data_IF_351370268977
#
_entry.id   IF_351370268977
#
_cell.length_a   1.000
_cell.length_b   1.000
_cell.length_c   1.000
_cell.angle_alpha   90.00
_cell.angle_beta   90.00
_cell.angle_gamma   90.00
#
_symmetry.space_group_name_H-M   'P 1'
#
loop_
_entity.id
_entity.type
_entity.pdbx_description
1 polymer ?
#
# COMPACT_ATOMS: atom_id res chain seq x y z
N UNK A 1 -72.48 4.84 25.28
CA UNK A 1 -70.91 6.12 24.63
C UNK A 1 -70.11 6.67 26.00
N UNK A 2 -71.16 7.18 26.15
CA UNK A 2 -70.27 8.67 27.27
C UNK A 2 -69.65 7.73 28.44
N UNK A 3 -70.53 6.83 28.68
CA UNK A 3 -69.61 6.28 30.26
C UNK A 3 -68.63 5.06 30.50
N UNK A 4 -68.66 4.91 28.79
CA UNK A 4 -66.94 4.05 28.81
C UNK A 4 -65.82 5.10 28.43
N UNK A 5 -65.65 6.29 27.77
CA UNK A 5 -64.84 7.32 27.66
C UNK A 5 -64.31 7.60 28.82
N UNK A 6 -65.32 8.24 30.21
CA UNK A 6 -65.46 8.54 31.24
C UNK A 6 -64.45 7.29 31.95
N UNK A 7 -64.78 5.46 31.60
CA UNK A 7 -64.04 4.91 32.34
C UNK A 7 -62.83 4.73 31.69
N UNK A 8 -62.49 4.65 30.67
CA UNK A 8 -60.96 4.92 29.83
C UNK A 8 -60.32 6.61 30.64
N UNK A 9 -60.68 7.64 30.51
CA UNK A 9 -60.00 8.23 31.16
C UNK A 9 -59.74 8.33 32.54
N UNK A 10 -60.48 7.56 33.65
CA UNK A 10 -60.38 7.60 35.00
C UNK A 10 -59.27 6.67 34.88
N UNK A 11 -59.04 5.94 33.71
CA UNK A 11 -57.46 4.70 33.92
C UNK A 11 -56.56 4.80 33.64
N UNK A 12 -56.82 6.35 32.62
CA UNK A 12 -55.69 7.08 32.37
C UNK A 12 -55.36 7.97 33.46
N UNK A 13 -55.92 8.27 34.32
CA UNK A 13 -55.13 9.28 35.51
C UNK A 13 -54.97 8.90 36.08
N UNK A 14 -55.47 7.17 36.56
CA UNK A 14 -54.46 6.44 37.67
C UNK A 14 -53.26 6.00 37.21
N UNK A 15 -53.05 5.60 35.93
CA UNK A 15 -51.33 5.33 34.69
C UNK A 15 -50.85 7.03 35.29
N UNK A 16 -51.31 7.95 35.25
CA UNK A 16 -50.81 9.20 35.08
C UNK A 16 -50.51 9.68 36.63
N UNK A 17 -50.74 9.44 38.04
CA UNK A 17 -50.56 9.48 39.17
C UNK A 17 -49.87 8.11 39.79
N UNK A 18 -48.77 7.28 38.99
CA UNK A 18 -48.11 6.49 39.96
C UNK A 18 -46.67 7.70 40.24
N UNK A 19 -46.75 7.75 41.78
CA UNK A 19 -46.04 8.93 42.04
C UNK A 19 -44.72 8.55 41.91
N UNK A 20 -44.02 9.27 40.56
CA UNK A 20 -42.70 9.08 40.11
C UNK A 20 -41.96 9.02 41.20
N UNK A 21 -41.89 9.59 42.61
CA UNK A 21 -41.63 10.06 44.05
C UNK A 21 -41.44 8.60 44.62
N UNK A 22 -42.97 7.96 44.59
CA UNK A 22 -42.18 6.33 45.36
C UNK A 22 -40.98 5.18 44.34
N UNK A 23 -41.42 5.35 42.78
CA UNK A 23 -40.02 4.49 42.41
C UNK A 23 -38.77 5.05 42.56
N UNK A 24 -38.42 6.73 43.23
CA UNK A 24 -37.27 6.70 43.75
C UNK A 24 -36.61 6.70 44.80
N UNK A 25 -37.60 6.32 45.93
CA UNK A 25 -37.31 6.33 47.28
C UNK A 25 -36.98 5.12 47.63
N UNK A 26 -36.68 3.88 46.47
CA UNK A 26 -36.34 2.86 47.11
C UNK A 26 -34.65 2.77 46.51
N UNK A 27 -34.07 2.83 47.87
CA UNK A 27 -32.61 2.90 47.41
C UNK A 27 -31.55 1.87 47.13
N UNK A 28 -33.08 0.60 46.59
CA UNK A 28 -32.21 -0.37 45.82
C UNK A 28 -32.40 0.00 44.47
N UNK A 29 -33.23 0.67 43.63
CA UNK A 29 -34.14 1.46 42.53
C UNK A 29 -32.82 2.76 41.96
N UNK A 30 -32.91 3.71 43.25
CA UNK A 30 -31.69 4.58 43.08
C UNK A 30 -30.20 4.16 42.57
N UNK A 31 -29.91 3.01 43.87
CA UNK A 31 -28.60 2.35 43.25
C UNK A 31 -28.45 1.65 42.15
N UNK A 32 -29.75 1.25 41.30
CA UNK A 32 -29.17 0.67 40.12
C UNK A 32 -29.23 1.56 38.78
N UNK A 33 -30.33 2.30 39.33
CA UNK A 33 -30.02 3.78 37.98
C UNK A 33 -28.60 4.26 38.16
N UNK A 34 -28.03 4.88 39.12
CA UNK A 34 -26.84 5.55 39.31
C UNK A 34 -26.08 4.02 39.08
N UNK A 35 -25.61 2.90 39.07
CA UNK A 35 -24.84 1.80 38.63
C UNK A 35 -25.02 1.83 36.71
N UNK A 36 -26.00 1.71 36.45
CA UNK A 36 -26.37 1.60 34.87
C UNK A 36 -25.84 2.90 34.07
N UNK A 37 -25.94 4.09 34.96
CA UNK A 37 -25.57 5.39 35.09
C UNK A 37 -23.88 5.28 34.70
N UNK A 38 -23.47 5.16 35.70
CA UNK A 38 -21.43 5.01 35.73
C UNK A 38 -21.41 3.76 34.72
N UNK A 39 -22.29 2.46 34.56
CA UNK A 39 -21.81 2.00 33.42
C UNK A 39 -21.85 2.69 32.26
N UNK A 40 -22.79 2.87 31.54
CA UNK A 40 -23.17 3.84 30.46
C UNK A 40 -21.81 5.04 30.37
N UNK A 41 -21.55 5.59 31.56
CA UNK A 41 -20.55 7.00 31.94
C UNK A 41 -19.20 6.32 31.26
N UNK A 42 -18.85 4.59 31.63
CA UNK A 42 -17.47 3.77 31.71
C UNK A 42 -17.63 3.23 30.24
N UNK A 43 -18.84 2.93 29.60
CA UNK A 43 -18.24 2.55 28.42
C UNK A 43 -18.62 3.48 27.54
N UNK A 44 -18.86 4.59 27.50
CA UNK A 44 -18.90 5.72 26.54
C UNK A 44 -17.45 6.40 27.09
N UNK A 45 -17.12 6.44 27.99
CA UNK A 45 -15.68 6.63 28.30
C UNK A 45 -14.57 5.96 27.80
N UNK A 46 -14.41 4.76 28.01
CA UNK A 46 -13.86 3.28 27.04
C UNK A 46 -13.75 3.31 25.66
N UNK A 47 -15.26 3.31 24.86
CA UNK A 47 -15.14 3.61 23.96
C UNK A 47 -14.54 4.76 23.15
N UNK A 48 -14.93 5.85 24.01
CA UNK A 48 -14.32 7.61 23.51
C UNK A 48 -12.67 7.31 23.66
N UNK A 49 -11.85 6.23 23.67
CA UNK A 49 -10.29 5.35 23.88
C UNK A 49 -10.36 5.40 22.32
N UNK A 50 -11.37 5.28 21.56
CA UNK A 50 -10.59 5.04 19.57
C UNK A 50 -10.49 6.56 19.58
N UNK A 51 -9.35 6.48 19.36
CA UNK A 51 -8.88 7.52 18.29
C UNK A 51 -9.76 8.18 17.05
N UNK A 52 -9.94 9.38 17.80
CA UNK A 52 -10.57 10.26 16.89
C UNK A 52 -9.90 10.25 15.65
N UNK A 53 -10.37 9.81 14.29
CA UNK A 53 -10.10 9.91 13.20
C UNK A 53 -9.60 11.08 12.87
N UNK A 54 -8.41 11.80 13.17
CA UNK A 54 -7.70 12.83 12.62
C UNK A 54 -7.58 12.48 11.07
N UNK A 55 -8.03 13.06 10.04
CA UNK A 55 -7.90 12.63 8.72
C UNK A 55 -6.32 12.45 8.71
N UNK A 56 -5.77 11.25 8.74
CA UNK A 56 -4.32 11.08 8.21
C UNK A 56 -4.51 10.66 6.51
N UNK A 57 -3.43 11.77 6.22
CA UNK A 57 -3.30 11.99 4.45
C UNK A 57 -3.05 10.07 4.47
N UNK A 58 -3.48 9.82 3.04
CA UNK A 58 -3.40 8.28 2.23
C UNK A 58 -1.64 8.34 2.51
N UNK A 59 -1.21 7.42 2.66
CA UNK A 59 0.29 7.11 2.62
C UNK A 59 0.76 6.04 1.71
N UNK A 60 1.49 6.85 0.98
CA UNK A 60 2.27 6.13 -0.60
C UNK A 60 3.53 5.59 -0.82
N UNK A 61 3.89 4.53 -0.98
CA UNK A 61 5.18 4.09 -0.68
C UNK A 61 5.81 3.80 -2.06
N UNK A 62 7.19 4.95 -2.11
CA UNK A 62 7.58 4.74 -3.35
C UNK A 62 8.80 3.33 -3.33
N UNK A 63 8.41 1.81 -3.90
CA UNK A 63 9.27 1.11 -3.72
C UNK A 63 10.27 0.59 -4.98
N UNK A 64 11.00 -0.13 -5.54
CA UNK A 64 11.63 -0.84 -6.39
C UNK A 64 13.55 -0.67 -6.35
N UNK A 65 13.93 -0.91 -7.50
CA UNK A 65 15.55 -0.96 -8.16
C UNK A 65 15.94 -0.43 -7.93
N UNK A 66 17.17 0.58 -7.17
CA UNK A 66 18.04 1.15 -7.52
C UNK A 66 17.63 1.74 -9.12
N UNK A 67 18.03 2.92 -8.99
CA UNK A 67 18.13 3.64 -10.49
C UNK A 67 17.31 3.71 -11.13
N UNK A 68 15.97 3.15 -10.85
CA UNK A 68 14.83 3.38 -11.56
C UNK A 68 13.87 4.58 -11.49
N UNK A 69 14.43 5.78 -10.72
CA UNK A 69 13.56 7.24 -10.43
C UNK A 69 12.80 7.34 -9.85
N UNK A 70 12.76 6.47 -8.64
CA UNK A 70 12.40 6.77 -7.39
C UNK A 70 12.24 8.26 -7.06
N UNK A 71 13.48 8.68 -6.40
CA UNK A 71 13.81 10.28 -6.10
C UNK A 71 13.08 11.10 -6.95
N UNK A 72 13.90 10.76 -8.39
CA UNK A 72 13.26 11.78 -9.56
C UNK A 72 11.40 11.84 -9.30
N UNK A 73 10.71 10.82 -9.18
CA UNK A 73 9.33 10.71 -9.37
C UNK A 73 9.01 11.36 -7.87
N UNK A 74 9.16 11.39 -6.96
CA UNK A 74 9.25 11.71 -5.79
C UNK A 74 9.59 13.24 -5.54
N UNK A 75 10.81 14.16 -6.13
CA UNK A 75 11.07 15.52 -6.35
C UNK A 75 9.93 15.89 -7.12
N UNK A 76 9.79 15.42 -8.21
CA UNK A 76 8.36 16.11 -9.22
C UNK A 76 7.29 15.98 -8.81
N UNK A 77 6.64 15.17 -8.33
CA UNK A 77 5.28 15.04 -7.11
C UNK A 77 5.43 16.10 -6.28
N UNK A 78 6.80 16.29 -5.14
CA UNK A 78 6.48 16.85 -4.27
C UNK A 78 6.60 17.95 -4.21
N UNK A 79 7.68 18.94 -5.13
CA UNK A 79 8.01 20.27 -5.86
C UNK A 79 8.09 20.87 -7.23
N UNK A 80 7.30 19.91 -7.40
CA UNK A 80 7.43 20.08 -9.17
C UNK A 80 8.21 20.54 -9.87
N UNK A 81 9.66 20.44 -9.45
CA UNK A 81 10.95 20.71 -9.89
C UNK A 81 11.95 19.64 -9.48
N UNK A 82 12.61 19.36 -10.57
CA UNK A 82 13.97 18.23 -10.60
C UNK A 82 14.80 18.60 -10.26
N UNK A 83 15.89 18.53 -8.82
CA UNK A 83 17.29 18.49 -8.75
C UNK A 83 18.00 17.07 -9.22
N UNK A 84 18.89 17.02 -9.90
CA UNK A 84 20.12 15.91 -10.03
C UNK A 84 20.17 15.27 -8.63
N UNK A 85 19.27 13.82 -8.58
CA UNK A 85 19.79 13.25 -7.45
C UNK A 85 20.69 12.18 -7.35
N UNK A 86 21.76 11.90 -6.04
CA UNK A 86 22.20 11.14 -6.19
C UNK A 86 21.54 10.23 -4.83
N UNK A 87 21.97 8.77 -4.80
CA UNK A 87 21.16 7.61 -4.40
C UNK A 87 20.70 8.35 -2.71
N UNK A 88 19.51 7.99 -2.77
CA UNK A 88 19.36 8.32 -1.03
C UNK A 88 19.35 7.80 -0.15
N UNK A 89 20.38 8.60 0.66
CA UNK A 89 21.08 7.54 1.92
C UNK A 89 20.23 7.55 3.18
N UNK A 90 18.97 8.63 3.09
CA UNK A 90 17.63 8.49 4.36
C UNK A 90 16.22 8.60 3.55
N UNK A 91 15.50 7.84 4.13
CA UNK A 91 14.03 7.74 4.07
C UNK A 91 13.94 9.52 3.99
N UNK A 92 13.08 9.66 2.53
CA UNK A 92 12.38 11.11 2.33
C UNK A 92 11.09 10.69 2.33
N UNK A 93 9.98 11.90 3.14
CA UNK A 93 8.89 11.29 3.37
C UNK A 93 8.50 13.00 3.53
N UNK A 94 7.37 13.45 2.14
CA UNK A 94 6.73 14.42 1.86
C UNK A 94 5.23 14.56 2.34
N UNK A 95 4.49 15.64 2.14
CA UNK A 95 3.08 15.43 2.18
C UNK A 95 2.43 16.40 1.33
N UNK A 96 2.31 16.27 -0.14
CA UNK A 96 1.67 17.45 -1.16
C UNK A 96 -0.06 17.12 -1.15
N UNK A 97 -0.54 18.00 -1.91
CA UNK A 97 -1.94 17.80 -2.07
C UNK A 97 -2.10 17.89 -3.64
N UNK A 98 -3.02 16.81 -3.74
CA UNK A 98 -2.77 16.93 -5.36
C UNK A 98 -4.19 17.94 -6.31
N UNK A 99 -4.17 17.83 -6.96
CA UNK A 99 -4.62 18.80 -7.76
C UNK A 99 -6.63 19.06 -7.12
N UNK A 100 -6.81 17.58 -6.62
CA UNK A 100 -8.49 17.66 -6.60
C UNK A 100 -8.01 18.25 -4.82
N UNK A 101 -7.44 18.34 -4.15
CA UNK A 101 -7.84 18.91 -2.73
C UNK A 101 -7.13 17.93 -1.72
N UNK A 102 -6.75 16.32 -2.23
CA UNK A 102 -6.36 15.41 -1.35
C UNK A 102 -4.89 15.45 -1.09
N UNK A 103 -4.75 15.06 0.19
CA UNK A 103 -3.38 15.67 0.65
C UNK A 103 -3.01 14.00 1.16
N UNK A 104 -1.57 13.81 0.36
CA UNK A 104 -1.27 12.38 0.10
C UNK A 104 0.24 12.40 0.76
N UNK A 105 0.30 11.49 1.76
CA UNK A 105 2.02 11.39 2.14
C UNK A 105 2.57 10.27 1.31
N UNK A 106 3.22 10.94 0.64
CA UNK A 106 4.34 10.34 -0.33
C UNK A 106 6.01 9.98 0.38
N UNK A 107 6.33 8.52 0.81
CA UNK A 107 7.65 7.84 1.42
C UNK A 107 8.30 7.80 0.31
N UNK A 108 9.51 7.93 0.33
CA UNK A 108 10.97 7.38 -1.12
C UNK A 108 11.84 6.23 -0.14
N UNK A 109 11.39 5.39 -0.13
CA UNK A 109 12.40 4.38 0.05
C UNK A 109 13.63 3.97 -0.69
N UNK A 110 14.74 3.90 0.01
CA UNK A 110 16.25 4.05 -0.50
C UNK A 110 15.95 2.40 -1.38
N UNK A 111 16.31 1.68 -2.16
CA UNK A 111 16.22 0.48 -3.16
C UNK A 111 17.16 -0.06 -2.68
N UNK A 112 18.58 0.13 -1.78
CA UNK A 112 19.94 -0.46 -1.72
C UNK A 112 18.94 -1.93 -0.39
N UNK A 113 19.32 -2.76 -0.43
CA UNK A 113 19.02 -4.03 0.01
C UNK A 113 19.37 -4.10 1.43
N UNK A 114 20.25 -3.03 1.74
CA UNK A 114 20.38 -2.63 3.30
C UNK A 114 19.64 -1.95 4.07
N UNK A 115 18.59 -1.35 3.50
CA UNK A 115 17.38 -0.59 4.38
C UNK A 115 16.39 -1.47 4.54
N UNK A 116 16.20 -2.59 3.73
CA UNK A 116 14.88 -3.16 3.70
C UNK A 116 13.96 -3.20 5.38
N UNK A 117 14.73 -3.06 6.43
CA UNK A 117 14.22 -3.18 7.80
C UNK A 117 13.53 -2.10 8.13
N UNK A 118 13.73 -1.00 7.19
CA UNK A 118 12.82 -0.12 7.62
C UNK A 118 11.67 0.40 6.42
N UNK A 119 11.75 -0.22 5.08
CA UNK A 119 10.73 -1.00 4.33
C UNK A 119 9.74 -1.78 4.65
N UNK A 120 9.73 -2.69 5.63
CA UNK A 120 9.00 -3.02 6.14
C UNK A 120 7.95 -2.86 6.79
N UNK A 121 8.79 -1.39 7.57
CA UNK A 121 8.12 -0.81 8.81
C UNK A 121 7.34 0.32 8.13
N UNK A 122 7.62 0.79 7.14
CA UNK A 122 6.97 1.85 6.51
C UNK A 122 5.58 1.43 5.51
N UNK A 123 5.85 -0.41 5.05
CA UNK A 123 4.77 -1.35 4.30
C UNK A 123 3.66 -1.12 5.51
N UNK A 124 4.06 -1.25 7.17
CA UNK A 124 2.68 -1.50 7.41
C UNK A 124 1.39 -0.19 7.84
N UNK A 125 2.62 1.12 7.41
CA UNK A 125 1.81 2.17 7.28
C UNK A 125 1.19 3.21 6.14
N UNK A 126 1.49 2.01 5.13
CA UNK A 126 0.98 2.25 3.50
C UNK A 126 -0.59 2.14 3.22
N UNK A 127 -1.27 3.47 2.81
CA UNK A 127 -2.67 2.34 1.99
C UNK A 127 -2.02 2.40 0.52
N UNK A 128 -1.18 2.51 0.05
CA UNK A 128 -0.92 1.94 -1.09
C UNK A 128 0.89 2.00 -1.45
N UNK A 129 0.97 1.52 -2.83
CA UNK A 129 2.26 0.87 -2.48
C UNK A 129 2.78 1.28 -4.42
N UNK A 130 3.68 2.36 -4.79
CA UNK A 130 4.08 1.95 -6.20
C UNK A 130 5.17 1.66 -6.41
N UNK A 131 5.84 0.00 -7.15
CA UNK A 131 6.63 0.18 -7.65
C UNK A 131 7.29 0.36 -9.12
N UNK A 132 8.34 0.99 -8.38
CA UNK A 132 8.87 1.93 -9.80
C UNK A 132 9.86 0.87 -10.17
N UNK A 133 9.71 0.96 -11.66
CA UNK A 133 10.60 -0.01 -12.21
C UNK A 133 11.23 0.95 -13.91
N UNK A 134 12.15 0.90 -13.86
CA UNK A 134 12.99 1.35 -15.21
C UNK A 134 12.63 0.28 -16.35
N UNK A 135 11.52 0.71 -17.43
CA UNK A 135 11.13 -0.20 -18.38
C UNK A 135 12.46 -0.10 -19.86
N UNK A 136 13.29 0.24 -19.55
CA UNK A 136 14.59 0.38 -20.87
C UNK A 136 15.39 -0.88 -20.21
N UNK A 137 16.04 -0.34 -18.78
CA UNK A 137 16.83 -0.84 -18.01
C UNK A 137 15.92 -2.81 -17.92
N UNK A 138 14.86 -2.89 -17.76
CA UNK A 138 14.29 -3.98 -17.28
C UNK A 138 14.46 -5.54 -18.12
N UNK A 139 14.88 -5.17 -19.51
CA UNK A 139 15.38 -6.57 -20.06
C UNK A 139 16.40 -7.10 -19.62
N UNK A 140 17.39 -6.29 -18.52
CA UNK A 140 18.68 -6.46 -18.23
C UNK A 140 18.87 -7.22 -16.99
N UNK A 141 18.02 -6.60 -16.40
CA UNK A 141 17.50 -6.54 -14.62
C UNK A 141 16.35 -7.13 -14.16
N UNK A 142 15.73 -8.03 -15.50
CA UNK A 142 14.38 -8.56 -14.80
C UNK A 142 14.46 -9.38 -13.20
N UNK A 143 15.25 -10.52 -13.55
CA UNK A 143 15.54 -11.10 -12.63
C UNK A 143 15.59 -10.80 -11.04
N UNK A 144 16.54 -9.78 -11.01
CA UNK A 144 16.73 -8.56 -9.73
C UNK A 144 15.87 -7.81 -9.12
N UNK A 145 14.67 -7.23 -10.27
CA UNK A 145 13.46 -6.80 -10.03
C UNK A 145 12.68 -7.39 -9.43
N UNK A 146 12.10 -9.13 -10.38
CA UNK A 146 11.67 -9.63 -10.05
C UNK A 146 11.41 -10.06 -8.61
N UNK A 147 12.93 -10.78 -8.27
CA UNK A 147 13.26 -10.79 -6.78
C UNK A 147 12.94 -9.95 -5.42
N UNK A 148 12.43 -8.64 -5.70
CA UNK A 148 12.24 -8.03 -5.07
C UNK A 148 10.59 -7.64 -4.77
N UNK A 149 9.56 -8.55 -5.44
CA UNK A 149 8.60 -8.40 -5.68
C UNK A 149 8.15 -9.44 -4.58
N UNK A 150 8.16 -10.65 -4.12
CA UNK A 150 7.38 -11.53 -3.24
C UNK A 150 7.66 -11.27 -2.15
N UNK A 151 8.71 -10.39 -1.73
CA UNK A 151 8.68 -10.23 -0.02
C UNK A 151 7.90 -8.88 0.07
N UNK A 152 7.53 -8.06 -0.73
CA UNK A 152 6.15 -7.29 -0.90
C UNK A 152 4.81 -7.66 -1.05
N UNK A 153 4.61 -8.38 -1.84
CA UNK A 153 3.34 -9.13 -2.31
C UNK A 153 3.06 -9.83 -0.90
N UNK A 154 4.02 -10.46 0.02
CA UNK A 154 3.54 -11.36 0.89
C UNK A 154 3.18 -10.48 2.56
N UNK A 155 4.05 -8.91 2.63
CA UNK A 155 3.75 -8.11 3.59
C UNK A 155 2.32 -8.02 3.04
N UNK A 156 2.23 -7.03 2.03
CA UNK A 156 0.63 -6.43 1.54
C UNK A 156 -0.71 -7.48 2.02
N UNK A 157 -0.20 -8.67 1.27
CA UNK A 157 -1.25 -9.65 1.76
C UNK A 157 -1.72 -9.50 3.01
N UNK A 158 -0.63 -9.94 3.91
CA UNK A 158 -0.78 -10.07 5.45
C UNK A 158 -1.21 -8.73 5.97
N UNK A 159 -1.01 -7.50 5.53
CA UNK A 159 -1.28 -6.80 5.77
C UNK A 159 -3.15 -6.28 5.54
N UNK A 160 -3.15 -6.98 4.32
CA UNK A 160 -4.88 -6.46 3.84
C UNK A 160 -5.29 -7.87 4.68
N UNK A 161 -5.28 -8.83 5.10
CA UNK A 161 -6.12 -9.48 6.11
C UNK A 161 -6.16 -8.81 7.29
N UNK A 162 -5.88 -7.69 7.63
CA UNK A 162 -6.11 -6.74 8.60
C UNK A 162 -7.05 -5.38 8.33
N UNK A 163 -7.33 -5.40 7.04
CA UNK A 163 -8.14 -4.32 6.43
C UNK A 163 -9.00 -5.05 5.64
N UNK A 164 -10.11 -3.49 5.78
CA UNK A 164 -11.79 -4.29 4.88
C UNK A 164 -11.61 -4.11 3.56
N UNK A 165 -10.38 -3.24 2.81
CA UNK A 165 -10.64 -2.99 1.75
C UNK A 165 -8.75 -3.77 1.33
N UNK A 166 -8.59 -4.22 -0.10
CA UNK A 166 -7.39 -4.77 -0.73
C UNK A 166 -6.74 -3.35 -0.95
N UNK A 167 -5.24 -3.49 -0.95
CA UNK A 167 -4.17 -2.39 -0.96
C UNK A 167 -3.94 -2.88 -1.93
N UNK A 168 -3.69 -1.43 -2.53
CA UNK A 168 -3.53 -1.35 -3.91
C UNK A 168 -1.98 -1.19 -4.32
N UNK A 169 -1.35 -1.97 -5.18
CA UNK A 169 -0.13 -1.89 -5.37
C UNK A 169 0.12 -1.78 -7.27
N UNK A 170 0.54 -0.62 -7.67
CA UNK A 170 1.09 0.01 -8.68
C UNK A 170 2.20 -0.35 -8.77
N UNK A 171 2.37 -0.91 -10.26
CA UNK A 171 3.79 -1.72 -11.05
C UNK A 171 3.66 -0.39 -11.93
N UNK A 172 4.63 0.38 -11.63
CA UNK A 172 5.06 1.25 -13.08
C UNK A 172 6.16 1.20 -13.50
N UNK A 173 5.62 1.17 -15.05
CA UNK A 173 6.80 1.37 -16.13
C UNK A 173 7.68 3.03 -16.08
N UNK A 174 8.85 3.57 -15.49
CA UNK A 174 9.12 4.23 -15.64
C UNK A 174 9.81 4.80 -16.61
N UNK A 175 10.43 5.97 -17.02
CA UNK A 175 11.35 6.54 -18.13
C UNK A 175 10.58 5.70 -19.70
N UNK A 176 9.34 5.61 -19.89
CA UNK A 176 8.20 5.91 -21.08
C UNK A 176 9.05 6.18 -22.06
N UNK A 177 9.56 7.75 -21.42
CA UNK A 177 9.78 8.65 -22.89
C UNK A 177 10.68 8.53 -23.28
N UNK A 178 12.15 7.26 -22.67
CA UNK A 178 13.09 6.61 -23.29
C UNK A 178 12.86 5.82 -24.44
N UNK A 179 11.45 5.01 -24.18
CA UNK A 179 11.32 4.34 -25.49
C UNK A 179 10.90 4.77 -26.70
N UNK A 180 10.61 6.10 -26.72
CA UNK A 180 10.46 7.16 -28.03
C UNK A 180 11.78 7.42 -28.15
N UNK A 181 11.70 7.69 -29.63
CA UNK A 181 13.23 8.55 -30.58
C UNK A 181 12.75 9.91 -30.40
N UNK A 182 12.40 10.88 -29.51
CA UNK A 182 12.56 12.09 -29.66
C UNK A 182 13.36 12.88 -30.54
N UNK A 183 12.96 13.06 -32.00
CA UNK A 183 13.53 14.31 -32.41
C UNK A 183 13.16 15.14 -33.01
N UNK A 184 13.16 16.50 -32.39
CA UNK A 184 13.84 16.89 -31.45
C UNK A 184 13.67 16.98 -30.21
N UNK A 185 13.84 16.71 -29.11
CA UNK A 185 14.06 16.42 -27.53
C UNK A 185 12.82 17.03 -26.83
N UNK A 186 11.50 16.96 -26.52
CA UNK A 186 10.47 17.51 -26.08
C UNK A 186 10.73 18.52 -25.32
N UNK A 187 9.82 19.48 -25.73
CA UNK A 187 9.85 21.02 -24.74
C UNK A 187 9.55 20.89 -23.95
N UNK A 188 8.10 20.46 -23.47
CA UNK A 188 7.49 20.18 -21.81
C UNK A 188 8.53 18.70 -20.92
N UNK A 189 8.65 19.05 -19.76
CA UNK A 189 8.84 17.91 -19.05
C UNK A 189 8.05 18.40 -17.67
N UNK A 190 6.97 17.24 -17.77
CA UNK A 190 6.73 15.99 -18.36
C UNK A 190 6.78 16.25 -20.15
N UNK A 191 7.04 15.09 -21.07
CA UNK A 191 7.12 15.01 -22.22
C UNK A 191 5.44 14.81 -22.54
N UNK A 192 5.18 15.09 -23.89
CA UNK A 192 4.22 14.22 -24.28
C UNK A 192 4.30 12.66 -24.85
N UNK A 193 4.12 12.09 -24.08
CA UNK A 193 4.20 10.71 -24.60
C UNK A 193 2.86 10.09 -25.30
N UNK A 194 3.10 9.29 -26.54
CA UNK A 194 1.86 8.80 -26.94
C UNK A 194 1.35 7.89 -26.46
N UNK A 195 -0.55 8.03 -26.43
CA UNK A 195 -0.73 6.54 -25.82
C UNK A 195 -0.16 5.03 -25.98
N UNK A 196 -0.37 5.13 -27.37
CA UNK A 196 0.41 3.65 -27.71
C UNK A 196 2.32 3.43 -26.88
N UNK A 197 2.52 4.47 -26.57
CA UNK A 197 3.59 3.98 -26.15
C UNK A 197 3.62 3.96 -24.47
N UNK A 198 2.86 4.24 -23.82
CA UNK A 198 2.50 3.91 -22.31
C UNK A 198 1.85 2.67 -22.52
N UNK A 199 1.32 2.04 -23.09
CA UNK A 199 0.37 0.68 -23.63
C UNK A 199 1.68 -0.60 -23.91
N UNK A 200 2.42 0.10 -24.98
CA UNK A 200 3.47 -0.75 -25.26
C UNK A 200 4.66 -0.78 -23.71
N UNK A 201 5.08 0.30 -23.05
CA UNK A 201 5.51 -0.42 -21.84
C UNK A 201 4.63 -0.87 -20.95
N UNK A 202 3.29 -0.88 -20.82
CA UNK A 202 2.40 -1.69 -19.39
C UNK A 202 2.54 -2.89 -19.85
N UNK A 203 1.99 -3.46 -21.35
CA UNK A 203 2.42 -4.82 -21.77
C UNK A 203 3.82 -5.08 -21.57
N UNK A 204 4.74 -4.52 -21.90
CA UNK A 204 6.29 -4.93 -21.61
C UNK A 204 6.67 -5.32 -20.31
N UNK A 205 6.00 -4.22 -19.41
CA UNK A 205 6.48 -4.77 -18.07
C UNK A 205 6.08 -6.15 -17.29
N UNK A 206 4.39 -5.82 -17.61
CA UNK A 206 3.71 -7.35 -17.37
C UNK A 206 4.13 -8.14 -17.95
N UNK A 207 4.34 -8.66 -19.41
CA UNK A 207 5.00 -9.89 -19.93
C UNK A 207 6.65 -9.86 -19.20
N UNK A 208 7.34 -9.32 -18.80
CA UNK A 208 8.78 -9.49 -18.61
C UNK A 208 8.65 -9.97 -17.01
N UNK A 209 7.47 -8.98 -16.65
CA UNK A 209 7.94 -9.70 -14.48
C UNK A 209 6.89 -10.88 -14.73
N UNK A 210 5.58 -11.24 -15.01
CA UNK A 210 4.83 -12.04 -15.19
C UNK A 210 6.13 -13.84 -15.31
N UNK A 211 7.08 -13.71 -16.23
CA UNK A 211 7.39 -14.35 -16.97
C UNK A 211 9.05 -14.78 -16.43
N UNK A 212 9.04 -13.57 -15.53
CA UNK A 212 10.28 -13.89 -14.30
C UNK A 212 10.03 -14.16 -12.67
N UNK A 213 8.35 -14.02 -12.76
CA UNK A 213 7.69 -14.82 -11.39
C UNK A 213 7.64 -16.11 -11.31
N UNK A 214 6.88 -16.30 -12.87
CA UNK A 214 6.74 -17.83 -12.96
C UNK A 214 8.31 -18.17 -13.07
N UNK A 215 9.25 -17.64 -13.38
CA UNK A 215 10.56 -18.56 -13.49
C UNK A 215 10.70 -18.57 -11.72
N UNK A 216 10.25 -17.95 -10.95
CA UNK A 216 10.89 -17.81 -9.56
C UNK A 216 9.51 -18.89 -8.73
N UNK A 217 8.49 -18.61 -8.91
CA UNK A 217 7.33 -19.82 -8.60
C UNK A 217 8.01 -21.27 -8.80
N UNK A 218 8.36 -21.73 -9.95
CA UNK A 218 8.91 -22.57 -10.91
C UNK A 218 9.99 -23.48 -9.88
N UNK A 219 11.44 -22.04 -9.57
CA UNK A 219 12.67 -22.83 -8.65
C UNK A 219 12.39 -22.80 -7.09
N UNK A 220 11.37 -22.25 -6.73
CA UNK A 220 10.80 -22.72 -5.13
C UNK A 220 10.00 -23.96 -5.62
N UNK A 221 9.21 -24.43 -6.35
CA UNK A 221 8.37 -25.77 -6.25
C UNK A 221 9.34 -26.55 -6.40
N UNK A 222 10.21 -26.52 -6.73
CA UNK A 222 11.55 -27.61 -7.16
C UNK A 222 12.62 -27.80 -6.20
N UNK A 223 12.79 -26.61 -5.29
CA UNK A 223 13.25 -26.65 -3.90
C UNK A 223 12.35 -27.39 -2.46
N UNK A 224 11.66 -27.42 -2.66
CA UNK A 224 10.46 -28.43 -1.70
C UNK A 224 10.24 -29.18 -1.65
N UNK A 225 9.92 -29.70 -3.14
CA UNK A 225 9.97 -30.88 -3.65
C UNK A 225 11.05 -32.20 -3.11
N UNK A 226 12.40 -31.73 -2.46
CA UNK A 226 13.32 -32.55 -2.36
C UNK A 226 13.44 -32.80 -0.97
N UNK A 227 12.32 -33.16 0.20
CA UNK A 227 12.49 -33.60 1.30
C UNK A 227 11.79 -34.95 1.77
N UNK A 228 11.92 -36.06 1.38
CA UNK A 228 11.53 -37.49 1.53
C UNK A 228 12.79 -38.46 0.98
N UNK A 229 13.89 -38.64 1.79
CA UNK A 229 14.60 -39.34 2.37
C UNK A 229 15.91 -38.91 1.64
N UNK A 230 16.37 -38.69 2.59
CA UNK A 230 18.03 -38.42 2.87
C UNK A 230 18.83 -37.87 4.39
N UNK A 231 19.01 -38.57 5.29
CA UNK A 231 19.62 -38.25 6.57
C UNK A 231 19.88 -36.71 7.13
N UNK A 232 19.12 -36.55 8.18
CA UNK A 232 19.12 -35.37 9.36
C UNK A 232 20.74 -35.56 9.24
N UNK A 233 21.64 -35.14 8.30
CA UNK A 233 23.24 -34.40 8.51
C UNK A 233 22.80 -32.64 9.00
N UNK A 234 23.62 -32.04 9.73
CA UNK A 234 23.99 -30.95 10.52
C UNK A 234 24.48 -29.94 9.36
N UNK A 235 23.79 -29.94 8.20
CA UNK A 235 24.05 -29.01 6.76
C UNK A 235 23.38 -27.63 7.22
N UNK A 236 24.19 -26.65 7.36
CA UNK A 236 24.09 -25.30 7.79
C UNK A 236 23.11 -25.07 5.98
N UNK A 237 21.58 -24.83 6.17
CA UNK A 237 20.60 -24.69 5.20
C UNK A 237 20.24 -23.49 5.02
N UNK A 238 21.18 -22.52 4.93
CA UNK A 238 20.95 -20.91 4.85
C UNK A 238 19.53 -20.63 3.89
N UNK A 239 18.42 -20.66 4.65
CA UNK A 239 17.35 -20.20 4.19
C UNK A 239 17.43 -19.06 3.20
N UNK A 240 16.86 -19.10 2.12
CA UNK A 240 17.02 -17.76 0.85
C UNK A 240 16.90 -16.39 1.94
N UNK A 241 16.05 -16.31 2.86
CA UNK A 241 16.06 -15.07 3.24
C UNK A 241 17.51 -14.81 4.17
N UNK A 242 18.18 -15.77 4.97
CA UNK A 242 19.29 -15.70 5.67
C UNK A 242 20.44 -15.39 4.88
N UNK A 243 20.09 -15.42 2.78
CA UNK A 243 21.43 -15.16 2.28
C UNK A 243 20.95 -13.48 1.82
N UNK A 244 19.55 -13.39 2.18
CA UNK A 244 19.18 -11.72 1.51
C UNK A 244 19.04 -10.81 2.79
N UNK A 245 19.18 -10.82 4.04
CA UNK A 245 18.73 -10.21 5.07
C UNK A 245 20.23 -10.19 6.33
N UNK A 246 20.91 -11.26 6.13
CA UNK A 246 22.17 -10.77 6.94
C UNK A 246 22.28 -10.97 8.38
N UNK A 247 21.33 -11.67 8.56
CA UNK A 247 20.93 -11.82 10.22
C UNK A 247 20.58 -13.41 10.44
N UNK A 248 21.64 -13.99 11.39
CA UNK A 248 21.19 -15.36 11.82
C UNK A 248 20.19 -15.04 13.17
N UNK A 249 19.31 -14.66 12.81
CA UNK A 249 17.99 -15.43 13.52
C UNK A 249 17.64 -16.83 13.97
N UNK A 250 18.17 -17.28 15.05
CA UNK A 250 17.84 -18.83 14.99
C UNK A 250 16.26 -19.18 15.45
N UNK A 251 15.57 -19.21 14.72
CA UNK A 251 14.08 -19.23 15.09
C UNK A 251 14.34 -21.17 15.24
N UNK A 252 13.93 -21.21 16.54
CA UNK A 252 13.93 -22.87 17.20
C UNK A 252 12.27 -22.35 16.61
N UNK A 253 11.64 -23.63 16.29
CA UNK A 253 10.11 -24.23 15.77
C UNK A 253 9.54 -22.91 14.78
N UNK A 254 8.67 -24.35 14.00
CA UNK A 254 7.96 -24.68 13.32
C UNK A 254 7.96 -23.76 11.84
N UNK A 255 7.55 -24.83 11.15
CA UNK A 255 7.75 -24.91 9.60
C UNK A 255 6.34 -24.30 8.64
N UNK A 256 6.14 -23.45 9.54
CA UNK A 256 4.30 -22.96 9.14
C UNK A 256 4.97 -21.46 8.25
N UNK A 257 5.72 -21.16 8.23
CA UNK A 257 6.33 -19.49 7.22
C UNK A 257 6.27 -19.83 5.78
N UNK A 258 6.83 -21.03 5.13
CA UNK A 258 7.21 -21.43 3.78
C UNK A 258 5.80 -22.29 3.67
N UNK A 259 5.09 -22.43 4.23
CA UNK A 259 3.46 -23.15 3.24
C UNK A 259 2.13 -21.93 3.09
N UNK A 260 2.74 -21.10 4.07
CA UNK A 260 1.96 -19.61 4.16
C UNK A 260 1.95 -18.64 2.93
N UNK A 261 3.32 -18.33 2.71
CA UNK A 261 4.01 -17.47 2.04
C UNK A 261 3.62 -18.64 0.34
N UNK A 262 3.68 -19.51 -0.20
CA UNK A 262 3.19 -20.38 -1.41
C UNK A 262 1.89 -19.89 -1.42
N UNK A 263 0.71 -19.64 -0.65
CA UNK A 263 -0.42 -19.08 -0.83
C UNK A 263 -0.94 -17.88 -1.13
N UNK A 264 -0.04 -17.24 -1.02
CA UNK A 264 -0.18 -15.77 -0.71
C UNK A 264 -0.30 -15.22 -2.98
N UNK A 265 0.49 -16.25 -2.97
CA UNK A 265 0.76 -15.56 -4.81
C UNK A 265 0.42 -16.96 -5.76
N UNK A 266 -0.28 -17.90 -5.20
CA UNK A 266 -1.52 -19.03 -5.48
C UNK A 266 -0.50 -20.45 -5.54
N UNK A 267 -1.19 -21.45 -5.59
CA UNK A 267 -0.87 -23.07 -5.65
C UNK A 267 0.00 -23.10 -6.74
N UNK A 268 0.30 -24.83 -6.59
CA UNK A 268 0.94 -25.45 -7.45
C UNK A 268 0.45 -24.86 -8.92
N UNK A 269 1.24 -24.29 -10.18
CA UNK A 269 1.08 -24.28 -11.34
C UNK A 269 1.83 -23.43 -11.75
N UNK A 270 1.54 -22.34 -13.02
CA UNK A 270 1.66 -20.98 -13.48
C UNK A 270 1.47 -19.97 -12.99
N UNK A 271 1.89 -18.81 -12.35
CA UNK A 271 1.99 -17.68 -11.75
C UNK A 271 1.18 -16.63 -12.27
N UNK A 272 0.07 -16.47 -11.54
CA UNK A 272 -1.26 -15.57 -12.58
C UNK A 272 -0.84 -14.47 -11.03
N UNK A 273 -1.11 -13.18 -11.93
CA UNK A 273 -1.02 -11.87 -10.39
C UNK A 273 -2.80 -11.71 -10.08
N UNK A 274 -3.85 -12.91 -10.68
CA UNK A 274 -4.69 -13.12 -9.77
C UNK A 274 -5.17 -13.76 -8.91
N UNK A 275 -4.11 -14.27 -8.62
CA UNK A 275 -4.25 -15.82 -7.63
C UNK A 275 -3.46 -14.44 -6.34
N UNK A 276 -3.27 -13.08 -6.25
CA UNK A 276 -2.15 -12.71 -5.24
C UNK A 276 -3.74 -12.33 -4.34
N UNK A 277 -3.81 -12.81 -3.22
CA UNK A 277 -4.61 -12.54 -2.31
C UNK A 277 -4.21 -11.27 -1.18
N UNK A 278 -5.77 -10.22 -1.54
CA UNK A 278 -5.76 -9.21 -0.72
C UNK A 278 -4.81 -8.10 -1.06
N UNK A 279 -4.30 -7.66 -2.70
CA UNK A 279 -3.69 -6.77 -3.26
C UNK A 279 -4.18 -6.83 -4.44
N UNK A 280 -4.59 -5.80 -4.92
CA UNK A 280 -5.02 -4.95 -6.43
C UNK A 280 -3.98 -4.33 -7.03
N UNK A 281 -3.67 -5.34 -7.94
CA UNK A 281 -2.53 -4.75 -8.90
C UNK A 281 -2.83 -4.02 -9.96
N UNK A 282 -2.30 -3.00 -10.05
CA UNK A 282 -2.85 -1.94 -11.86
C UNK A 282 -1.09 -1.66 -12.13
N UNK A 283 -1.21 -1.61 -13.57
CA UNK A 283 -0.32 -1.53 -14.53
C UNK A 283 -0.53 -0.07 -14.93
N UNK A 284 0.71 0.84 -14.79
CA UNK A 284 1.09 2.04 -14.91
C UNK A 284 2.28 2.31 -15.64
N UNK A 285 2.66 3.41 -16.88
CA UNK A 285 3.48 4.20 -17.02
C UNK A 285 3.89 5.52 -17.04
N UNK A 286 5.19 5.82 -16.87
CA UNK A 286 5.27 7.14 -16.75
C UNK A 286 6.46 7.60 -17.42
N UNK A 287 6.46 8.91 -18.07
CA UNK A 287 8.41 9.45 -17.93
C UNK A 287 8.11 10.89 -17.45
N UNK A 288 9.19 11.22 -17.35
CA UNK A 288 9.91 12.41 -16.77
C UNK A 288 10.42 13.27 -18.06
N UNK A 289 11.11 12.84 -18.72
CA UNK A 289 11.78 13.73 -19.67
C UNK A 289 13.67 13.91 -19.05
N UNK A 290 14.30 14.82 -19.84
CA UNK A 290 15.51 14.97 -19.82
C UNK A 290 15.40 16.49 -18.36
N UNK A 291 16.29 16.14 -17.87
CA UNK A 291 16.10 17.49 -16.89
C UNK A 291 16.79 18.52 -17.13
N UNK A 292 16.14 19.72 -16.85
CA UNK A 292 16.38 21.19 -17.40
C UNK A 292 17.11 21.36 -16.43
N UNK A 293 18.87 21.77 -16.99
CA UNK A 293 19.93 21.82 -15.80
C UNK A 293 20.06 23.39 -16.16
N UNK A 294 19.27 24.13 -15.51
CA UNK A 294 18.93 26.15 -15.59
C UNK A 294 17.73 25.97 -14.87
N UNK A 295 18.62 27.28 -14.35
CA UNK A 295 17.92 28.36 -13.36
C UNK A 295 17.00 29.25 -14.49
N UNK A 296 16.06 28.69 -15.72
CA UNK A 296 15.22 29.14 -16.03
C UNK A 296 13.95 29.68 -15.69
N UNK A 297 13.43 30.74 -15.62
CA UNK A 297 11.99 31.11 -15.33
C UNK A 297 11.27 29.61 -15.69
N UNK A 298 10.39 29.29 -14.82
CA UNK A 298 9.36 28.08 -15.50
C UNK A 298 8.03 29.40 -16.16
N UNK A 299 8.39 29.65 -17.62
CA UNK A 299 7.10 29.73 -18.02
C UNK A 299 5.71 29.54 -17.54
N UNK A 300 4.79 30.13 -16.74
CA UNK A 300 3.72 29.39 -16.30
C UNK A 300 2.38 29.03 -17.29
N UNK A 301 3.29 29.35 -18.70
CA UNK A 301 2.07 28.80 -20.12
C UNK A 301 2.93 27.84 -20.91
N UNK A 302 3.72 27.03 -19.92
CA UNK A 302 3.74 25.58 -20.75
C UNK A 302 3.10 24.85 -20.54
N UNK A 303 2.07 24.08 -21.14
CA UNK A 303 1.54 23.06 -20.45
C UNK A 303 2.26 21.97 -20.33
N UNK A 304 1.72 21.58 -18.98
CA UNK A 304 2.90 20.04 -18.60
C UNK A 304 2.21 18.85 -19.68
N UNK A 305 3.21 18.47 -19.86
CA UNK A 305 2.80 17.20 -20.89
C UNK A 305 2.34 16.12 -20.09
N UNK A 306 1.55 14.91 -20.61
CA UNK A 306 1.20 13.87 -19.83
C UNK A 306 1.96 12.96 -19.43
N UNK A 307 2.76 12.72 -19.06
CA UNK A 307 3.95 11.71 -18.49
C UNK A 307 3.98 11.65 -17.24
N UNK A 308 3.11 12.05 -16.59
CA UNK A 308 2.81 11.60 -15.13
C UNK A 308 1.51 11.86 -14.79
N UNK A 309 0.51 12.12 -15.97
CA UNK A 309 -1.45 12.05 -15.82
C UNK A 309 -1.64 10.51 -15.13
N UNK A 310 -0.72 9.34 -15.80
CA UNK A 310 -1.42 8.25 -15.17
C UNK A 310 -1.23 7.96 -13.80
N UNK A 311 -0.07 7.97 -13.38
CA UNK A 311 0.42 7.96 -12.16
C UNK A 311 -0.73 8.82 -11.21
N UNK A 312 -0.60 10.49 -11.58
CA UNK A 312 -1.81 11.06 -11.02
C UNK A 312 -2.72 10.82 -10.65
N UNK A 313 -3.47 10.18 -11.77
CA UNK A 313 -4.87 9.51 -11.60
C UNK A 313 -5.32 8.45 -10.43
N UNK A 314 -3.98 8.04 -10.90
CA UNK A 314 -3.96 6.35 -10.08
C UNK A 314 -3.59 6.63 -8.22
N UNK A 315 -2.85 7.78 -8.28
CA UNK A 315 -2.98 8.41 -6.76
C UNK A 315 -3.61 8.75 -6.65
N UNK A 316 -4.57 9.51 -7.20
CA UNK A 316 -6.22 10.13 -6.64
C UNK A 316 -7.12 8.91 -6.25
N UNK A 317 -7.15 7.96 -6.98
CA UNK A 317 -7.96 6.83 -6.50
C UNK A 317 -7.61 6.06 -5.40
N UNK A 318 -6.25 5.95 -4.91
CA UNK A 318 -5.74 5.19 -4.03
C UNK A 318 -6.16 6.14 -2.37
#
# INVERSE_FOLDING_TARGET
MRSIILGLIQELDKIREIPLQTILQDPKFVAAIVGIFILVLFFTFFRSTSRKPQLNPSTILLVGPSDSGKTSLFSQLAYGTYPNTHTSIKSSTTTFTLQTGKKIRLVDLPGHPRLRDGVTKNLREADGVVFVVDIVGLVRNAGMVAEQLPPILTTLSNLSRHSSKPIKLILLANKTDLLIRPSPPPSPSPPNIPSQTLDIARERLRFILTREMDRLKSSRASASGKIEGMSKVSGVGTSFWSRLFGGTVEVEGEGEGEEDEGLVWGGRGMFKWEDVEGVEIIWAASGLGVVRSGSGVIDENESEGNGLDELKGLLEEL
#
